data_IF_342011672291
#
_entry.id   IF_342011672291
#
_cell.length_a   1.000
_cell.length_b   1.000
_cell.length_c   1.000
_cell.angle_alpha   90.00
_cell.angle_beta   90.00
_cell.angle_gamma   90.00
#
_symmetry.space_group_name_H-M   'P 1'
#
loop_
_entity.id
_entity.type
_entity.pdbx_description
1 polymer ?
#
# COMPACT_ATOMS: atom_id res chain seq x y z
N UNK A 1 15.29 27.26 24.25
CA UNK A 1 15.01 26.12 23.69
C UNK A 1 14.53 25.77 22.34
N UNK A 2 16.39 24.68 21.82
CA UNK A 2 15.76 24.52 20.18
C UNK A 2 15.08 23.53 20.19
N UNK A 3 13.77 23.62 19.01
CA UNK A 3 13.02 22.19 18.64
C UNK A 3 14.22 22.34 17.70
N UNK A 4 14.83 20.78 18.17
CA UNK A 4 14.93 19.43 17.50
C UNK A 4 14.21 18.95 16.16
N UNK A 5 14.26 19.99 14.90
CA UNK A 5 13.28 18.96 13.91
C UNK A 5 13.44 18.00 13.83
N UNK A 6 12.97 16.99 14.30
CA UNK A 6 13.21 15.34 14.11
C UNK A 6 12.89 15.30 12.75
N UNK A 7 13.89 14.91 11.58
CA UNK A 7 13.55 14.43 10.19
C UNK A 7 12.44 13.46 9.88
N UNK A 8 11.50 13.64 9.39
CA UNK A 8 10.29 12.59 9.12
C UNK A 8 11.11 11.21 8.86
N UNK A 9 10.63 10.42 9.16
CA UNK A 9 10.80 8.96 9.50
C UNK A 9 10.48 8.14 8.30
N UNK A 10 9.29 8.44 7.62
CA UNK A 10 8.49 7.96 6.83
C UNK A 10 9.01 8.27 5.50
N UNK A 11 9.29 7.08 4.64
CA UNK A 11 10.29 7.25 3.48
C UNK A 11 9.46 8.35 2.72
N UNK A 12 9.90 9.19 1.45
CA UNK A 12 9.30 10.46 0.76
C UNK A 12 10.23 10.31 -0.43
N UNK A 13 9.24 10.79 -1.13
CA UNK A 13 9.76 11.08 -2.83
C UNK A 13 8.76 11.90 -3.27
N UNK A 14 9.46 12.42 -4.82
CA UNK A 14 9.09 13.36 -5.38
C UNK A 14 8.95 15.16 -4.88
N UNK A 15 8.68 15.93 -5.24
CA UNK A 15 8.72 17.43 -5.00
C UNK A 15 7.80 18.31 -4.90
N UNK A 16 7.77 19.54 -5.32
CA UNK A 16 5.89 20.13 -4.58
C UNK A 16 5.40 20.38 -6.32
N UNK A 17 5.98 20.35 -7.15
CA UNK A 17 5.09 19.80 -8.58
C UNK A 17 3.90 18.30 -8.27
N UNK A 18 5.03 17.47 -8.09
CA UNK A 18 4.10 16.17 -8.01
C UNK A 18 3.50 15.61 -7.14
N UNK A 19 3.51 16.59 -5.58
CA UNK A 19 2.54 16.42 -4.47
C UNK A 19 1.33 17.51 -4.69
N UNK A 20 1.55 18.54 -5.48
CA UNK A 20 0.12 19.85 -6.16
C UNK A 20 -0.37 18.81 -7.73
N UNK A 21 0.52 18.11 -8.26
CA UNK A 21 -0.33 17.42 -9.32
C UNK A 21 -0.83 16.13 -8.58
N UNK A 22 -0.53 15.39 -7.67
CA UNK A 22 -1.55 14.33 -6.90
C UNK A 22 -2.45 15.25 -6.27
N UNK A 23 -2.46 16.23 -5.79
CA UNK A 23 -3.44 16.86 -5.03
C UNK A 23 -5.27 17.31 -5.59
N UNK A 24 -4.46 17.91 -6.81
CA UNK A 24 -5.22 18.33 -8.29
C UNK A 24 -5.90 17.12 -8.30
N UNK A 25 -5.41 15.90 -8.91
CA UNK A 25 -5.93 14.83 -9.00
C UNK A 25 -7.25 14.17 -8.20
N UNK A 26 -6.83 13.98 -6.96
CA UNK A 26 -7.73 13.68 -6.10
C UNK A 26 -9.00 15.01 -6.04
N UNK A 27 -8.59 15.99 -6.28
CA UNK A 27 -9.20 17.18 -5.74
C UNK A 27 -10.69 17.10 -7.50
N UNK A 28 -9.82 16.50 -8.34
CA UNK A 28 -10.87 16.72 -9.60
C UNK A 28 -11.48 15.61 -9.22
N UNK A 29 -11.02 14.60 -9.07
CA UNK A 29 -11.97 13.03 -8.89
C UNK A 29 -12.81 13.00 -7.63
N UNK A 30 -13.01 13.94 -6.76
CA UNK A 30 -13.88 14.38 -5.48
C UNK A 30 -13.00 13.33 -4.50
N UNK A 31 -12.05 12.75 -4.81
CA UNK A 31 -11.57 12.48 -3.50
C UNK A 31 -10.89 12.84 -2.20
N UNK A 32 -10.63 12.38 -1.34
CA UNK A 32 -10.47 12.46 0.11
C UNK A 32 -9.40 11.95 1.02
N UNK A 33 -8.45 12.34 1.52
CA UNK A 33 -7.85 11.92 2.36
C UNK A 33 -7.81 11.64 3.65
N UNK A 34 -8.36 10.84 4.66
CA UNK A 34 -8.56 10.84 5.40
C UNK A 34 -7.97 9.75 6.84
N UNK A 35 -7.55 10.39 7.96
CA UNK A 35 -6.30 9.65 8.68
C UNK A 35 -5.07 10.14 8.23
N UNK A 36 -3.61 9.76 8.67
CA UNK A 36 -2.78 10.18 8.72
C UNK A 36 -1.55 8.29 8.67
N UNK A 37 -0.60 8.91 7.77
CA UNK A 37 0.41 7.90 7.97
C UNK A 37 1.20 8.19 9.34
N UNK A 38 1.26 6.63 9.66
CA UNK A 38 2.34 6.91 11.08
C UNK A 38 3.73 7.53 10.44
N UNK A 39 4.61 8.38 11.43
CA UNK A 39 6.15 8.52 10.94
C UNK A 39 7.04 7.64 10.97
N UNK A 40 6.87 6.43 10.96
CA UNK A 40 7.28 5.05 11.14
C UNK A 40 8.65 5.18 10.05
N UNK A 41 9.83 4.48 9.85
CA UNK A 41 10.80 4.20 8.53
C UNK A 41 10.04 3.27 8.06
N UNK A 42 9.55 2.49 8.97
CA UNK A 42 9.35 0.90 8.42
C UNK A 42 7.86 0.51 7.86
N UNK A 43 7.21 0.04 7.38
CA UNK A 43 5.97 0.13 7.08
C UNK A 43 5.11 -0.74 5.71
N UNK A 44 4.34 -1.86 6.65
CA UNK A 44 3.66 -2.17 5.31
C UNK A 44 1.94 -2.25 5.27
N UNK A 45 1.87 -1.45 4.35
CA UNK A 45 0.42 -1.18 3.98
C UNK A 45 -0.15 -1.87 3.25
N UNK A 46 -1.50 -2.58 3.98
CA UNK A 46 -2.41 -3.51 3.19
C UNK A 46 -3.66 -2.35 2.71
N UNK A 47 -3.93 -2.80 0.90
CA UNK A 47 -4.85 -1.77 0.77
C UNK A 47 -5.93 -2.78 0.29
N UNK A 48 -7.27 -2.09 0.19
CA UNK A 48 -8.51 -2.89 0.20
C UNK A 48 -9.85 -2.22 0.39
N UNK A 49 -10.89 -2.23 -0.64
CA UNK A 49 -10.82 -3.30 -1.33
C UNK A 49 -9.87 -3.23 -2.26
N UNK A 50 -9.56 -4.45 -3.42
CA UNK A 50 -8.55 -4.59 -4.17
C UNK A 50 -9.40 -4.76 -5.50
N UNK A 51 -10.58 -3.96 -6.37
CA UNK A 51 -11.70 -4.74 -7.25
C UNK A 51 -11.21 -4.01 -8.50
N UNK A 52 -10.52 -3.23 -8.88
CA UNK A 52 -10.29 -2.37 -9.79
C UNK A 52 -9.24 -2.20 -10.17
N UNK A 53 -8.63 -1.59 -11.87
CA UNK A 53 -7.58 -0.35 -12.42
C UNK A 53 -7.51 0.37 -11.44
N UNK A 54 -8.76 1.24 -11.17
CA UNK A 54 -8.80 2.37 -10.75
C UNK A 54 -8.24 2.56 -8.84
N UNK A 55 -8.29 1.51 -8.78
CA UNK A 55 -7.35 0.88 -7.02
C UNK A 55 -5.92 1.87 -7.48
N UNK A 56 -5.35 1.54 -8.43
CA UNK A 56 -3.84 1.95 -8.50
C UNK A 56 -3.81 3.51 -8.92
N UNK A 57 -4.68 3.68 -9.52
CA UNK A 57 -4.90 5.38 -10.51
C UNK A 57 -5.05 5.88 -9.11
N UNK A 58 -5.87 5.65 -8.28
CA UNK A 58 -6.33 6.29 -7.15
C UNK A 58 -4.97 6.19 -6.15
N UNK A 59 -3.95 5.22 -5.57
CA UNK A 59 -3.41 4.69 -5.04
C UNK A 59 -1.81 5.67 -5.30
N UNK A 60 -1.57 5.77 -6.69
CA UNK A 60 -0.73 6.43 -7.15
C UNK A 60 -1.19 8.28 -7.04
N UNK A 61 -2.49 8.70 -7.11
CA UNK A 61 -2.58 10.13 -7.08
C UNK A 61 -2.13 10.29 -5.30
N UNK A 62 -2.62 9.49 -4.20
CA UNK A 62 -2.89 9.65 -2.93
C UNK A 62 -0.81 9.46 -2.05
N UNK A 63 -0.29 8.71 -3.29
CA UNK A 63 1.63 8.61 -2.85
C UNK A 63 2.01 9.74 -3.21
N UNK A 64 1.65 10.39 -4.73
CA UNK A 64 2.33 12.12 -5.06
C UNK A 64 1.77 12.76 -4.29
N UNK A 65 0.48 12.91 -4.14
CA UNK A 65 -0.33 13.96 -3.13
C UNK A 65 0.53 14.52 -1.88
N UNK A 66 0.46 13.07 -0.55
CA UNK A 66 1.39 12.47 0.09
C UNK A 66 2.90 13.06 0.59
N UNK A 67 3.66 12.63 -0.79
CA UNK A 67 5.23 12.76 -1.50
C UNK A 67 5.63 11.00 -0.80
N UNK A 68 4.90 10.22 -0.69
CA UNK A 68 5.43 8.99 -0.44
C UNK A 68 6.18 8.27 -0.93
N UNK A 69 7.11 7.23 -0.45
CA UNK A 69 8.10 6.37 -1.31
C UNK A 69 7.87 5.12 -0.47
N UNK A 70 6.46 4.69 -1.68
CA UNK A 70 5.52 3.61 -1.91
C UNK A 70 6.39 2.65 -2.61
N UNK A 71 6.87 1.41 -2.13
CA UNK A 71 7.17 -0.13 -2.90
C UNK A 71 5.80 -0.66 -3.53
N UNK A 72 5.98 -1.27 -4.04
CA UNK A 72 4.31 -2.44 -4.44
C UNK A 72 4.79 -3.33 -5.29
N UNK A 73 4.01 -4.37 -5.42
CA UNK A 73 4.71 -5.67 -6.44
C UNK A 73 3.65 -5.56 -7.95
N UNK A 74 4.16 -5.79 -9.03
CA UNK A 74 3.29 -5.28 -10.35
C UNK A 74 3.79 -6.86 -11.07
N UNK A 75 3.22 -7.50 -11.59
CA UNK A 75 3.19 -8.56 -13.16
C UNK A 75 4.49 -8.06 -13.52
N UNK A 76 5.31 -9.04 -14.04
CA UNK A 76 6.54 -8.56 -14.30
C UNK A 76 6.07 -7.60 -16.22
N UNK A 77 5.16 -8.06 -16.39
CA UNK A 77 5.04 -7.96 -18.24
C UNK A 77 4.64 -6.55 -18.01
N UNK A 78 3.94 -6.17 -17.12
CA UNK A 78 3.80 -4.44 -17.04
C UNK A 78 5.15 -3.56 -16.87
N UNK A 79 5.94 -4.01 -17.04
CA UNK A 79 7.71 -3.64 -16.95
C UNK A 79 8.43 -4.29 -18.06
N UNK A 80 7.61 -4.36 -19.22
CA UNK A 80 8.56 -5.00 -20.77
C UNK A 80 8.20 -3.89 -21.96
N UNK A 81 7.06 -3.21 -20.96
CA UNK A 81 7.00 -1.92 -22.13
C UNK A 81 7.13 -0.44 -22.25
N UNK A 82 6.62 0.49 -22.85
CA UNK A 82 7.50 1.74 -22.83
C UNK A 82 7.10 2.39 -21.24
N UNK A 83 6.02 2.16 -20.31
CA UNK A 83 5.71 2.54 -19.15
C UNK A 83 6.45 2.10 -18.51
N UNK A 84 7.59 1.17 -18.16
CA UNK A 84 8.22 0.51 -17.71
C UNK A 84 9.46 1.44 -16.21
N UNK A 85 9.73 2.59 -16.71
CA UNK A 85 10.42 3.35 -16.11
C UNK A 85 9.72 4.15 -15.08
N UNK A 86 8.64 4.07 -15.73
CA UNK A 86 7.37 5.45 -15.06
C UNK A 86 7.05 4.32 -14.03
N UNK A 87 6.46 3.04 -14.03
CA UNK A 87 6.44 1.95 -12.75
C UNK A 87 7.27 2.04 -11.93
N UNK A 88 8.64 1.71 -12.47
CA UNK A 88 9.69 1.50 -11.37
C UNK A 88 9.91 3.28 -11.09
N UNK A 89 10.05 4.05 -11.24
CA UNK A 89 10.08 5.32 -11.13
C UNK A 89 8.48 5.62 -9.38
N UNK A 90 7.69 5.30 -9.72
CA UNK A 90 6.66 4.80 -9.43
C UNK A 90 6.56 3.58 -7.36
N UNK A 91 7.81 2.95 -7.72
CA UNK A 91 8.01 2.09 -6.79
C UNK A 91 7.62 0.60 -7.00
N UNK A 92 7.70 0.71 -8.57
CA UNK A 92 6.81 -0.64 -9.03
C UNK A 92 8.08 -1.94 -9.07
N UNK A 93 8.06 -3.07 -8.06
CA UNK A 93 8.71 -3.79 -8.38
C UNK A 93 8.20 -5.47 -9.39
N UNK A 94 8.37 -5.48 -10.22
CA UNK A 94 8.73 -6.87 -11.17
C UNK A 94 8.22 -7.86 -10.75
N UNK A 95 7.82 -8.86 -10.53
CA UNK A 95 7.46 -10.19 -10.37
C UNK A 95 6.63 -11.22 -10.68
N UNK A 96 7.03 -12.60 -10.80
CA UNK A 96 6.58 -13.61 -12.12
C UNK A 96 6.04 -14.08 -11.08
N UNK A 97 4.40 -13.76 -11.23
CA UNK A 97 3.45 -14.59 -10.73
C UNK A 97 3.11 -15.48 -11.04
N UNK A 98 3.84 -16.61 -12.34
CA UNK A 98 3.53 -18.11 -12.06
C UNK A 98 4.80 -18.77 -11.42
N UNK A 99 5.86 -18.16 -10.60
CA UNK A 99 6.23 -18.84 -10.14
C UNK A 99 6.53 -18.28 -8.81
N UNK A 100 5.59 -18.82 -7.95
CA UNK A 100 5.49 -17.92 -6.63
C UNK A 100 6.13 -18.74 -5.21
N UNK A 101 7.07 -19.54 -6.23
CA UNK A 101 8.26 -20.27 -5.24
C UNK A 101 9.19 -18.78 -4.76
N UNK A 102 9.19 -18.96 -3.58
CA UNK A 102 10.35 -18.02 -3.21
C UNK A 102 10.32 -16.59 -3.52
N UNK A 103 9.30 -15.89 -3.90
CA UNK A 103 8.48 -14.38 -3.92
C UNK A 103 8.72 -14.05 -2.99
N UNK A 104 8.03 -14.61 -1.52
CA UNK A 104 8.14 -13.97 0.19
C UNK A 104 9.37 -13.99 0.62
N UNK A 105 10.55 -14.99 0.54
CA UNK A 105 11.78 -14.72 1.13
C UNK A 105 12.72 -13.39 0.11
N UNK A 106 12.29 -13.61 -1.29
CA UNK A 106 12.62 -12.42 -2.32
C UNK A 106 12.53 -11.05 -1.77
N UNK A 107 10.83 -11.38 -1.23
CA UNK A 107 10.76 -9.62 -0.88
C UNK A 107 11.12 -8.90 0.21
N UNK A 108 11.14 -9.93 1.10
CA UNK A 108 11.64 -10.14 2.55
C UNK A 108 13.15 -9.53 2.47
N UNK A 109 13.67 -10.51 1.80
CA UNK A 109 15.33 -9.95 1.72
C UNK A 109 15.77 -8.64 1.25
N UNK A 110 15.13 -8.48 0.10
CA UNK A 110 14.45 -6.82 -0.64
C UNK A 110 14.47 -5.51 0.30
N UNK A 111 13.22 -5.78 1.52
CA UNK A 111 13.03 -5.10 2.00
C UNK A 111 13.50 -4.85 3.59
N UNK A 112 14.75 -5.97 4.08
CA UNK A 112 15.36 -5.70 4.98
C UNK A 112 16.63 -4.93 4.72
N UNK A 113 17.00 -5.41 2.90
CA UNK A 113 18.06 -4.85 3.04
C UNK A 113 18.13 -3.15 3.05
N UNK A 114 17.20 -2.55 3.36
CA UNK A 114 16.57 -1.16 3.37
C UNK A 114 16.28 -0.18 4.98
N UNK A 115 16.80 0.36 5.11
CA UNK A 115 16.40 1.25 6.25
C UNK A 115 15.11 1.67 6.29
N UNK A 116 14.62 1.58 5.50
CA UNK A 116 13.36 2.79 5.45
C UNK A 116 12.43 2.29 3.56
N UNK A 117 11.30 1.89 4.55
CA UNK A 117 10.67 1.37 3.69
C UNK A 117 8.90 1.17 3.74
N UNK A 118 8.12 2.11 2.85
CA UNK A 118 6.64 1.95 2.58
C UNK A 118 6.39 0.56 1.59
N UNK A 119 5.97 -0.49 2.27
CA UNK A 119 5.23 -1.57 1.10
C UNK A 119 4.02 -1.94 0.91
N UNK A 120 3.60 -1.51 -0.33
CA UNK A 120 1.84 -1.45 -0.17
C UNK A 120 1.93 -2.64 -0.96
N UNK A 121 0.58 -3.88 -0.67
CA UNK A 121 0.09 -4.72 -1.30
C UNK A 121 -1.31 -4.52 -1.10
N UNK A 122 -2.34 -5.48 -1.52
CA UNK A 122 -3.51 -5.97 -1.81
C UNK A 122 -3.54 -7.24 -0.96
N UNK A 123 -4.20 -7.55 0.02
CA UNK A 123 -4.00 -8.58 1.00
C UNK A 123 -5.33 -10.30 -0.04
N UNK A 124 -6.09 -9.51 -0.82
CA UNK A 124 -7.04 -10.39 -1.66
C UNK A 124 -5.71 -10.90 -2.73
N UNK A 125 -4.92 -10.15 -3.12
CA UNK A 125 -3.61 -10.63 -4.23
C UNK A 125 -4.42 -10.83 -5.44
N UNK A 126 -6.01 -10.51 -6.02
CA UNK A 126 -6.79 -10.57 -7.11
C UNK A 126 -7.33 -9.32 -7.04
N UNK A 127 -8.15 -9.32 -8.21
CA UNK A 127 -9.33 -8.41 -8.24
C UNK A 127 -10.41 -8.86 -8.53
N UNK A 128 -10.49 -10.26 -8.26
CA UNK A 128 -11.85 -11.08 -8.45
C UNK A 128 -12.14 -11.29 -6.52
N UNK A 129 -13.38 -11.78 -6.16
CA UNK A 129 -13.71 -12.18 -5.22
C UNK A 129 -13.02 -13.43 -4.88
N UNK A 130 -12.55 -12.85 -3.74
CA UNK A 130 -12.07 -14.45 -2.49
C UNK A 130 -12.32 -14.60 -1.40
N UNK A 131 -12.47 -15.76 -0.83
CA UNK A 131 -12.90 -15.80 0.51
C UNK A 131 -12.20 -16.18 1.40
N UNK A 132 -10.84 -15.62 1.52
CA UNK A 132 -9.49 -15.35 2.04
C UNK A 132 -8.49 -14.63 1.54
N UNK A 133 -8.04 -13.69 2.30
CA UNK A 133 -6.80 -13.10 2.67
C UNK A 133 -5.71 -14.11 2.65
N UNK A 134 -4.88 -13.32 1.24
CA UNK A 134 -3.55 -14.11 1.78
C UNK A 134 -2.77 -13.91 2.94
N UNK A 135 -2.08 -14.61 3.58
CA UNK A 135 -1.30 -14.62 4.48
C UNK A 135 0.55 -13.95 4.58
N UNK A 136 0.30 -13.54 2.76
CA UNK A 136 2.11 -12.97 2.29
C UNK A 136 2.36 -11.45 3.18
N UNK A 137 1.21 -10.65 3.73
CA UNK A 137 1.37 -9.20 3.90
C UNK A 137 1.84 -9.31 5.52
N UNK A 138 1.03 -10.58 6.14
CA UNK A 138 1.65 -10.34 7.78
C UNK A 138 3.16 -11.74 7.87
N UNK A 139 3.42 -12.54 7.02
CA UNK A 139 4.31 -13.31 6.72
C UNK A 139 5.60 -12.08 7.16
N UNK A 140 5.23 -11.18 5.60
CA UNK A 140 6.42 -9.77 5.62
C UNK A 140 6.48 -8.99 6.61
N UNK A 141 5.20 -8.59 7.05
CA UNK A 141 5.36 -7.59 8.13
C UNK A 141 6.35 -7.81 9.53
N UNK A 142 5.88 -9.37 10.05
CA UNK A 142 6.83 -9.87 11.30
C UNK A 142 8.07 -10.10 10.51
N UNK A 143 8.58 -10.50 9.67
CA UNK A 143 9.67 -10.94 9.14
C UNK A 143 10.68 -9.93 9.07
N UNK A 144 10.08 -8.90 8.74
CA UNK A 144 10.64 -7.62 8.84
C UNK A 144 10.71 -6.31 10.36
N UNK A 145 9.85 -6.64 10.74
CA UNK A 145 9.60 -6.19 11.98
C UNK A 145 8.97 -5.05 11.79
N UNK A 146 8.20 -4.61 10.69
CA UNK A 146 7.27 -3.64 10.05
C UNK A 146 5.84 -3.72 10.63
N UNK A 147 5.53 -2.05 11.77
CA UNK A 147 3.59 -2.66 11.98
C UNK A 147 2.75 -2.42 10.23
N UNK A 148 1.83 -3.44 10.57
CA UNK A 148 0.71 -3.24 9.40
C UNK A 148 0.22 -1.69 9.45
N UNK A 149 -0.41 -1.46 8.62
CA UNK A 149 -1.09 0.07 8.73
C UNK A 149 -2.62 -0.27 7.39
N UNK A 150 -3.71 -1.02 7.93
CA UNK A 150 -4.73 -0.79 6.68
C UNK A 150 -5.16 0.54 6.01
N UNK A 151 -5.19 0.93 4.99
CA UNK A 151 -5.39 1.29 4.35
C UNK A 151 -6.64 1.66 2.78
N UNK A 152 -7.86 1.81 3.36
CA UNK A 152 -9.25 1.13 3.02
C UNK A 152 -9.25 2.52 1.78
N UNK A 153 -9.78 1.82 0.26
CA UNK A 153 -10.40 2.66 -0.76
C UNK A 153 -11.74 1.97 -0.86
N UNK A 154 -12.38 3.35 -0.41
CA UNK A 154 -13.82 3.60 -0.61
C UNK A 154 -14.57 4.29 -1.67
N UNK A 155 -15.05 3.86 -2.73
CA UNK A 155 -15.51 4.46 -3.78
C UNK A 155 -16.98 4.86 -3.19
N UNK A 156 -18.02 4.67 -2.50
CA UNK A 156 -19.12 4.99 -1.98
C UNK A 156 -18.92 6.52 -1.16
N UNK A 157 -17.93 6.90 -0.51
CA UNK A 157 -17.43 7.97 0.09
C UNK A 157 -16.51 8.84 -0.86
N UNK A 158 -15.83 8.14 -1.73
CA UNK A 158 -14.32 9.07 -2.65
C UNK A 158 -13.68 8.98 -1.13
N UNK A 159 -12.81 8.16 -0.81
CA UNK A 159 -12.21 8.34 0.51
C UNK A 159 -10.96 7.12 0.55
N UNK A 160 -9.74 7.72 0.93
CA UNK A 160 -8.57 6.80 0.70
C UNK A 160 -8.30 6.75 2.49
N UNK A 161 -8.86 6.22 3.44
CA UNK A 161 -8.62 6.17 5.01
C UNK A 161 -7.33 5.17 5.45
N UNK A 162 -6.51 6.00 6.00
CA UNK A 162 -5.39 5.06 6.69
C UNK A 162 -5.85 5.17 8.06
N UNK A 163 -5.80 3.36 8.43
CA UNK A 163 -6.32 3.12 10.10
C UNK A 163 -4.70 3.33 10.76
N UNK A 164 -4.69 2.90 12.03
CA UNK A 164 -3.53 2.72 12.91
C UNK A 164 -2.82 1.79 12.61
N UNK A 165 -1.56 2.30 13.25
CA UNK A 165 0.05 0.85 13.14
C UNK A 165 -0.57 -0.32 13.61
N UNK A 166 -0.44 -1.42 13.27
CA UNK A 166 -0.68 -2.62 13.93
C UNK A 166 0.51 -3.31 13.80
N UNK A 167 1.09 -4.12 15.23
CA UNK A 167 2.27 -5.24 15.14
C UNK A 167 1.57 -6.23 15.47
N UNK A 168 1.95 -7.54 14.17
CA UNK A 168 1.61 -8.21 13.67
C UNK A 168 2.29 -9.46 14.90
N UNK A 169 0.96 -10.25 15.43
CA UNK A 169 1.33 -11.39 16.16
C UNK A 169 1.24 -12.53 15.68
N UNK A 170 1.58 -13.71 16.01
CA UNK A 170 2.06 -15.29 16.16
C UNK A 170 0.88 -15.78 15.20
N UNK A 171 -0.32 -15.19 15.92
CA UNK A 171 -1.51 -15.39 15.68
C UNK A 171 -2.36 -14.75 14.49
N UNK A 172 -2.04 -15.29 12.85
CA UNK A 172 -2.41 -14.75 11.53
C UNK A 172 -3.94 -14.77 11.86
N UNK A 173 -5.01 -15.59 12.19
CA UNK A 173 -6.08 -16.02 12.54
C UNK A 173 -6.98 -14.59 13.15
N UNK A 174 -6.56 -14.21 14.07
CA UNK A 174 -7.06 -13.20 15.27
C UNK A 174 -6.28 -12.00 15.09
N UNK A 175 -4.80 -11.79 14.13
CA UNK A 175 -4.91 -10.50 13.80
C UNK A 175 -5.38 -9.91 12.23
N UNK A 176 -5.59 -11.09 11.75
CA UNK A 176 -6.60 -10.92 10.06
C UNK A 176 -8.03 -10.31 11.13
N UNK A 177 -8.66 -10.87 11.53
CA UNK A 177 -9.83 -10.48 12.22
C UNK A 177 -9.68 -9.55 12.85
N UNK A 178 -9.02 -9.14 13.40
CA UNK A 178 -8.91 -7.71 13.74
C UNK A 178 -8.53 -6.20 12.79
N UNK A 179 -7.67 -6.95 11.82
CA UNK A 179 -7.63 -6.21 10.61
C UNK A 179 -8.80 -5.95 10.01
N UNK A 180 -9.42 -7.01 9.73
CA UNK A 180 -11.01 -6.78 8.47
C UNK A 180 -11.84 -5.97 8.86
N UNK A 181 -11.83 -5.91 10.29
CA UNK A 181 -13.25 -4.98 10.95
C UNK A 181 -12.35 -3.24 10.71
N UNK A 182 -11.66 -2.92 10.31
CA UNK A 182 -11.01 -2.08 9.65
C UNK A 182 -11.90 -1.40 8.51
N UNK A 183 -12.14 -2.21 7.69
CA UNK A 183 -12.93 -2.04 6.41
C UNK A 183 -14.37 -2.39 5.99
N UNK A 184 -15.28 -2.31 7.39
CA UNK A 184 -16.70 -2.87 7.60
C UNK A 184 -17.38 -1.38 7.34
N UNK A 185 -18.28 -1.82 6.48
CA UNK A 185 -18.80 -0.29 5.80
C UNK A 185 -18.00 -0.13 4.33
N UNK A 186 -16.85 -0.59 3.92
CA UNK A 186 -16.27 0.05 2.96
C UNK A 186 -17.12 -0.13 1.68
N UNK A 187 -17.13 0.83 0.39
CA UNK A 187 -17.66 0.28 -0.54
C UNK A 187 -16.78 0.38 -1.63
N UNK A 188 -16.46 -0.85 -2.16
CA UNK A 188 -15.12 -1.09 -3.26
C UNK A 188 -16.13 -0.64 -4.49
N UNK A 189 -15.30 -0.42 -5.41
CA UNK A 189 -15.45 -0.05 -7.29
C UNK A 189 -16.17 -1.33 -7.80
N UNK A 190 -16.17 -2.68 -7.89
CA UNK A 190 -16.81 -3.31 -7.96
C UNK A 190 -17.16 -4.50 -6.96
N UNK A 191 -18.93 -3.92 -6.42
CA UNK A 191 -18.90 -4.76 -5.20
C UNK A 191 -19.12 -6.18 -5.38
N UNK A 192 -19.54 -6.79 -6.63
CA UNK A 192 -19.29 -8.46 -6.62
C UNK A 192 -18.05 -8.78 -6.30
N UNK A 193 -17.26 -8.35 -6.82
CA UNK A 193 -15.54 -8.54 -6.18
C UNK A 193 -15.33 -8.82 -4.90
N UNK A 194 -15.90 -8.24 -3.90
CA UNK A 194 -15.54 -8.40 -2.76
C UNK A 194 -15.95 -9.07 -1.56
#
# INVERSE_FOLDING_TARGET
MSRSFTALQVPRRGNAFSRALGRRTLALCGWRIAGTIPDLPRLVLIVAPHTSNWDFFIGVAVQLALGLDVCWLGKHTLFLGPWAPLLRWLGGIPVNRAAPQGLLPDVVRRLQSRERFLFALAPEGTRSRVSRWKSGFHAIARQTGAPIVPVALDFGRHEVRFGSPFTPTDDFARDLESLRSFYDGVVPRHPENF
#
